data_IF_934619579877
#
_entry.id   IF_934619579877
#
_cell.length_a   1.000
_cell.length_b   1.000
_cell.length_c   1.000
_cell.angle_alpha   90.00
_cell.angle_beta   90.00
_cell.angle_gamma   90.00
#
_symmetry.space_group_name_H-M   'P 1'
#
loop_
_entity.id
_entity.type
_entity.pdbx_description
1 polymer ?
#
# COMPACT_ATOMS: atom_id res chain seq x y z
N UNK A 1 -1.67 -8.53 10.89
CA UNK A 1 -1.73 -8.11 12.25
C UNK A 1 -0.99 -8.86 13.04
N UNK A 2 -1.21 -9.75 13.36
CA UNK A 2 -0.63 -11.25 14.38
C UNK A 2 0.76 -10.65 15.16
N UNK A 3 1.96 -10.53 13.75
CA UNK A 3 3.34 -10.00 13.87
C UNK A 3 3.49 -8.62 14.68
N UNK A 4 2.93 -7.62 14.43
CA UNK A 4 2.48 -6.76 15.92
C UNK A 4 1.39 -6.75 16.71
N UNK A 5 0.27 -7.96 16.83
CA UNK A 5 -0.40 -8.29 17.81
C UNK A 5 1.01 -8.99 18.97
N UNK A 6 1.73 -9.59 18.40
CA UNK A 6 2.77 -10.23 19.33
C UNK A 6 3.54 -9.87 20.11
N UNK A 7 4.56 -8.59 19.07
CA UNK A 7 5.16 -7.89 19.87
C UNK A 7 4.72 -6.64 20.62
N UNK A 8 3.56 -6.19 21.08
CA UNK A 8 2.77 -5.65 21.71
C UNK A 8 2.23 -6.56 23.07
N UNK A 9 1.87 -7.68 22.78
CA UNK A 9 1.88 -8.83 24.10
C UNK A 9 3.40 -8.58 24.89
N UNK A 10 4.16 -8.93 23.79
CA UNK A 10 5.48 -8.88 24.88
C UNK A 10 6.23 -7.68 25.42
N UNK A 11 6.01 -6.69 24.67
CA UNK A 11 6.64 -5.48 24.78
C UNK A 11 5.79 -4.22 26.03
N UNK A 12 4.23 -4.28 25.74
CA UNK A 12 3.79 -3.10 26.17
C UNK A 12 2.59 -3.91 27.21
N UNK A 13 2.18 -5.01 27.22
CA UNK A 13 1.22 -5.75 28.04
C UNK A 13 1.08 -5.00 29.76
N UNK A 14 2.36 -4.94 30.19
CA UNK A 14 2.37 -4.46 31.81
C UNK A 14 2.45 -2.90 31.90
N UNK A 15 2.31 -2.13 30.26
CA UNK A 15 1.99 -0.82 30.19
C UNK A 15 0.51 -0.12 29.94
N UNK A 16 0.28 -0.96 28.66
CA UNK A 16 -1.22 -1.05 28.79
C UNK A 16 -2.62 -1.34 29.50
N UNK A 17 -3.40 -0.89 29.91
CA UNK A 17 -4.59 -1.30 30.58
C UNK A 17 -5.34 -2.47 29.31
N UNK A 18 -5.82 -3.40 29.88
CA UNK A 18 -6.81 -4.41 28.58
C UNK A 18 -7.33 -3.37 27.37
N UNK A 19 -8.15 -2.28 28.04
CA UNK A 19 -8.80 -1.71 26.63
C UNK A 19 -8.34 -0.86 25.89
N UNK A 20 -7.17 -0.05 26.30
CA UNK A 20 -6.05 0.50 25.42
C UNK A 20 -5.47 -0.41 24.52
N UNK A 21 -4.85 -1.48 25.24
CA UNK A 21 -4.38 -2.97 24.22
C UNK A 21 -5.04 -3.06 23.25
N UNK A 22 -6.65 -3.64 23.85
CA UNK A 22 -7.74 -3.93 22.64
C UNK A 22 -7.59 -2.98 21.59
N UNK A 23 -8.22 -1.52 22.41
CA UNK A 23 -7.87 -0.49 21.02
C UNK A 23 -7.22 -0.08 20.17
N UNK A 24 -6.00 -0.60 20.46
CA UNK A 24 -4.48 0.05 19.75
C UNK A 24 -4.76 -1.68 18.51
N UNK A 25 -4.82 -2.86 19.00
CA UNK A 25 -4.75 -3.88 18.23
C UNK A 25 -5.32 -3.63 17.11
N UNK A 26 -7.33 -3.15 17.60
CA UNK A 26 -8.08 -2.80 16.37
C UNK A 26 -7.55 -2.30 15.05
N UNK A 27 -6.76 -0.77 15.88
CA UNK A 27 -6.32 -0.02 14.67
C UNK A 27 -5.63 -0.69 14.10
N UNK A 28 -4.38 -1.21 14.70
CA UNK A 28 -3.13 -2.08 13.44
C UNK A 28 -3.82 -2.92 12.94
N UNK A 29 -4.84 -3.75 13.16
CA UNK A 29 -5.74 -5.07 12.54
C UNK A 29 -6.40 -3.90 11.30
N UNK A 30 -7.08 -2.75 11.33
CA UNK A 30 -7.52 -2.01 10.23
C UNK A 30 -6.69 -1.81 8.99
N UNK A 31 -5.56 -1.09 9.96
CA UNK A 31 -4.37 -1.17 8.94
C UNK A 31 -3.88 -2.26 8.36
N UNK A 32 -3.89 -3.16 8.59
CA UNK A 32 -3.16 -4.27 8.14
C UNK A 32 -3.83 -5.32 6.99
N UNK A 33 -5.06 -5.57 7.53
CA UNK A 33 -6.11 -6.22 7.37
C UNK A 33 -6.20 -6.40 5.78
N UNK A 34 -6.63 -5.37 5.06
CA UNK A 34 -6.28 -5.38 3.76
C UNK A 34 -4.88 -6.06 3.01
N UNK A 35 -3.72 -5.32 3.10
CA UNK A 35 -2.80 -6.02 2.50
C UNK A 35 -2.93 -7.13 3.07
N UNK A 36 -2.62 -8.16 4.20
CA UNK A 36 -2.77 -9.14 4.52
C UNK A 36 -3.64 -10.13 3.55
N UNK A 37 -4.76 -9.72 3.84
CA UNK A 37 -5.77 -10.62 2.47
C UNK A 37 -5.31 -10.57 1.48
N UNK A 38 -4.85 -9.19 0.60
CA UNK A 38 -3.83 -9.14 -0.77
C UNK A 38 -3.05 -10.41 -0.65
N UNK A 39 -2.09 -10.38 0.20
CA UNK A 39 -0.92 -11.42 0.38
C UNK A 39 -1.61 -12.79 0.71
N UNK A 40 -2.37 -13.00 1.05
CA UNK A 40 -3.29 -14.29 1.21
C UNK A 40 -3.98 -15.10 -0.02
N UNK A 41 -4.36 -14.01 -1.06
CA UNK A 41 -4.60 -14.16 -2.18
C UNK A 41 -4.00 -14.99 -3.26
N UNK A 42 -4.30 -16.20 -3.94
CA UNK A 42 -3.79 -16.61 -4.73
C UNK A 42 -3.33 -15.76 -5.73
N UNK A 43 -2.26 -15.88 -6.30
CA UNK A 43 -1.88 -15.52 -7.65
C UNK A 43 -0.82 -14.11 -7.91
N UNK A 44 -0.65 -13.89 -8.77
CA UNK A 44 0.65 -12.69 -8.58
C UNK A 44 -0.31 -11.23 -8.51
N UNK A 45 -0.20 -11.36 -7.23
CA UNK A 45 -0.62 -9.52 -6.94
C UNK A 45 0.25 -9.12 -5.87
N UNK A 46 1.26 -9.08 -5.35
CA UNK A 46 2.74 -8.68 -4.72
C UNK A 46 3.40 -7.36 -5.47
N UNK A 47 3.26 -7.26 -6.92
CA UNK A 47 3.59 -6.64 -8.07
C UNK A 47 2.50 -6.26 -8.46
N UNK A 48 1.15 -6.13 -7.83
CA UNK A 48 0.01 -4.72 -8.77
C UNK A 48 -0.27 -3.54 -7.95
N UNK A 49 -0.57 -2.91 -8.28
CA UNK A 49 -0.47 -1.18 -8.14
C UNK A 49 -1.25 -1.78 -6.63
N UNK A 50 -2.22 -2.11 -6.28
CA UNK A 50 -3.53 -2.25 -5.16
C UNK A 50 -2.47 -2.53 -4.22
N UNK A 51 -1.11 -3.56 -4.52
CA UNK A 51 -0.75 -3.94 -2.98
C UNK A 51 0.13 -2.81 -2.81
N UNK A 52 1.18 -2.24 -3.64
CA UNK A 52 1.82 -1.06 -3.64
C UNK A 52 0.74 0.49 -2.84
N UNK A 53 -0.67 0.44 -3.13
CA UNK A 53 -1.43 1.47 -2.83
C UNK A 53 -2.04 1.14 -1.38
N UNK A 54 -2.37 0.02 -0.89
CA UNK A 54 -2.83 -0.28 0.47
C UNK A 54 -1.52 -0.64 1.36
N UNK A 55 -0.13 -0.78 0.60
CA UNK A 55 1.02 -1.16 1.66
C UNK A 55 1.75 0.61 1.84
N UNK A 56 1.18 1.77 1.10
CA UNK A 56 1.58 2.81 1.40
C UNK A 56 0.75 3.82 1.82
N UNK A 57 -0.42 3.51 2.34
CA UNK A 57 -1.93 3.69 2.65
C UNK A 57 -1.63 3.11 4.76
N UNK A 58 -0.86 1.77 4.48
CA UNK A 58 -1.10 1.10 6.07
C UNK A 58 -0.02 1.65 6.56
N UNK A 59 1.13 1.71 6.00
CA UNK A 59 2.73 2.25 6.27
C UNK A 59 2.58 3.55 7.45
N UNK A 60 2.01 4.78 6.52
CA UNK A 60 1.58 5.60 7.12
C UNK A 60 0.23 6.03 8.45
N UNK A 61 -0.87 5.47 8.10
CA UNK A 61 -1.73 4.54 8.95
C UNK A 61 -0.91 4.33 10.51
N UNK A 62 -0.10 3.16 9.86
CA UNK A 62 0.54 2.31 11.15
C UNK A 62 1.68 3.29 12.06
N UNK A 63 2.73 4.60 11.40
CA UNK A 63 2.98 5.16 11.65
C UNK A 63 2.60 6.33 12.23
N UNK A 64 1.45 6.79 12.20
CA UNK A 64 0.32 7.46 12.79
C UNK A 64 -0.38 6.76 14.31
N UNK A 65 -0.40 5.64 13.87
CA UNK A 65 -1.00 4.94 14.89
C UNK A 65 -0.02 4.91 16.16
N UNK A 66 1.42 4.52 16.14
CA UNK A 66 2.46 4.61 16.44
C UNK A 66 2.78 6.31 17.65
N UNK A 67 2.87 7.08 16.94
CA UNK A 67 2.51 8.57 17.54
C UNK A 67 1.81 9.02 18.10
N UNK A 68 0.62 7.94 17.67
CA UNK A 68 -0.52 8.34 18.89
C UNK A 68 -0.81 7.74 20.04
N UNK A 69 -0.44 6.57 19.52
CA UNK A 69 -0.81 5.50 20.94
C UNK A 69 0.14 4.42 21.62
N UNK A 70 1.13 4.63 20.66
CA UNK A 70 2.41 3.54 21.22
C UNK A 70 2.79 4.86 22.60
N UNK A 71 3.07 4.17 23.55
CA UNK A 71 3.52 4.69 24.75
C UNK A 71 5.52 5.31 24.17
N UNK A 72 6.08 6.00 24.26
CA UNK A 72 6.93 6.95 23.73
C UNK A 72 8.23 5.78 23.54
N UNK A 73 8.08 4.90 24.89
CA UNK A 73 9.82 4.27 25.30
C UNK A 73 9.41 3.39 24.45
N UNK A 74 8.21 2.97 23.81
CA UNK A 74 8.17 1.93 22.76
C UNK A 74 7.71 1.75 20.96
N UNK A 75 7.97 3.54 21.09
CA UNK A 75 7.72 4.25 19.96
C UNK A 75 8.94 3.85 18.94
N UNK A 76 10.39 3.75 19.33
CA UNK A 76 11.26 3.09 18.55
C UNK A 76 11.40 1.42 17.80
N UNK A 77 11.14 0.62 19.08
CA UNK A 77 11.02 -0.56 18.58
C UNK A 77 9.44 -1.01 17.75
N UNK A 78 8.95 -0.16 17.96
CA UNK A 78 7.35 -0.64 17.24
C UNK A 78 7.55 0.37 15.63
N UNK A 79 8.60 1.36 15.37
CA UNK A 79 8.79 1.81 14.48
C UNK A 79 9.76 0.90 13.13
N UNK A 80 10.18 0.00 14.39
CA UNK A 80 11.40 -1.15 13.59
C UNK A 80 10.22 -2.22 13.14
N UNK A 81 9.59 -2.46 13.57
CA UNK A 81 8.46 -3.65 13.30
C UNK A 81 7.76 -2.88 11.89
N UNK A 82 7.55 -1.56 11.49
CA UNK A 82 6.73 -0.89 10.89
C UNK A 82 7.54 -1.24 9.41
N UNK A 83 8.82 -0.90 9.60
CA UNK A 83 10.11 -0.78 8.29
C UNK A 83 10.10 -2.40 8.47
N UNK A 84 10.17 -3.40 9.18
CA UNK A 84 10.56 -4.38 8.46
C UNK A 84 9.14 -5.09 8.19
N UNK A 85 7.55 -4.95 8.29
CA UNK A 85 6.76 -5.05 7.53
C UNK A 85 6.58 -4.43 6.28
N UNK A 86 7.23 -3.33 5.82
CA UNK A 86 7.45 -2.32 5.04
C UNK A 86 8.05 -3.32 3.67
N UNK A 87 9.45 -3.52 4.41
CA UNK A 87 10.50 -4.40 3.82
C UNK A 87 9.93 -5.58 3.17
N UNK A 88 9.78 -6.29 4.16
CA UNK A 88 9.05 -8.05 3.82
C UNK A 88 8.12 -7.76 2.21
N UNK A 89 7.29 -6.62 2.39
CA UNK A 89 6.26 -6.64 1.33
C UNK A 89 7.04 -5.72 -0.27
N UNK A 90 7.95 -5.07 0.25
CA UNK A 90 8.74 -4.59 -1.24
C UNK A 90 9.46 -5.50 -1.29
N UNK A 91 10.26 -6.04 -0.35
CA UNK A 91 11.45 -7.40 -1.03
C UNK A 91 10.69 -8.07 -2.05
N UNK A 92 9.12 -8.63 -0.90
CA UNK A 92 8.46 -9.47 -2.26
C UNK A 92 7.93 -9.59 -3.16
N UNK A 93 7.95 -8.02 -3.34
CA UNK A 93 7.28 -7.45 -4.91
C UNK A 93 8.99 -7.74 -5.84
N UNK A 94 9.61 -7.36 -5.12
CA UNK A 94 11.41 -6.78 -6.04
C UNK A 94 11.72 -8.37 -6.87
N UNK A 95 11.30 -9.29 -5.57
CA UNK A 95 12.18 -10.51 -6.17
C UNK A 95 11.49 -11.31 -7.19
N UNK A 96 9.84 -10.94 -6.86
CA UNK A 96 8.84 -11.62 -7.78
C UNK A 96 9.00 -10.93 -9.20
N UNK A 97 9.10 -9.28 -9.57
CA UNK A 97 9.52 -8.54 -10.61
C UNK A 97 10.98 -8.79 -10.78
N UNK A 98 12.24 -9.25 -10.17
CA UNK A 98 12.99 -9.88 -11.02
C UNK A 98 13.28 -11.47 -11.54
N UNK A 99 11.89 -12.03 -11.00
CA UNK A 99 11.98 -13.56 -11.72
C UNK A 99 11.01 -13.66 -12.31
N UNK A 100 9.99 -12.90 -12.69
CA UNK A 100 8.92 -12.96 -13.92
C UNK A 100 9.13 -11.75 -15.06
N UNK A 101 9.87 -10.66 -14.59
CA UNK A 101 10.55 -10.08 -15.66
C UNK A 101 11.09 -10.34 -16.72
N UNK A 102 10.64 -10.78 -18.63
CA UNK A 102 11.28 -11.42 -19.47
C UNK A 102 12.50 -10.52 -19.47
N UNK A 103 13.74 -11.16 -20.24
CA UNK A 103 14.76 -10.78 -20.46
C UNK A 103 15.01 -9.49 -21.42
N UNK A 104 13.89 -9.34 -22.29
CA UNK A 104 13.16 -8.15 -23.05
C UNK A 104 12.19 -8.30 -23.11
N UNK A 105 11.28 -6.99 -23.83
CA UNK A 105 9.96 -7.24 -24.23
C UNK A 105 10.49 -5.97 -25.81
N UNK A 106 9.68 -6.69 -26.92
CA UNK A 106 9.20 -5.97 -27.86
C UNK A 106 8.17 -4.93 -28.26
N UNK A 107 8.97 -3.51 -27.96
CA UNK A 107 8.50 -2.35 -27.48
C UNK A 107 7.67 -1.61 -28.79
N UNK A 108 7.85 -2.06 -30.15
CA UNK A 108 7.52 -1.21 -31.34
C UNK A 108 8.17 -2.49 -32.30
N UNK A 109 7.17 -2.64 -33.16
CA UNK A 109 7.34 -2.91 -34.99
C UNK A 109 6.95 -2.00 -36.01
N UNK A 110 7.63 -1.60 -36.30
CA UNK A 110 7.39 -0.56 -37.17
C UNK A 110 8.62 -1.37 -38.85
N UNK A 111 7.88 -0.65 -39.53
CA UNK A 111 8.15 -1.50 -41.22
C UNK A 111 9.36 -2.09 -41.20
N UNK A 112 10.52 -1.81 -40.70
CA UNK A 112 11.88 -2.46 -40.95
C UNK A 112 12.79 -2.03 -39.53
N UNK A 113 12.55 -2.01 -38.38
CA UNK A 113 13.00 -1.91 -36.95
C UNK A 113 11.89 -2.59 -36.13
N UNK A 114 12.55 -2.95 -35.43
CA UNK A 114 12.71 -3.60 -34.13
C UNK A 114 13.12 -2.84 -33.07
N UNK A 115 12.25 -2.18 -31.78
CA UNK A 115 12.62 -1.53 -30.70
C UNK A 115 12.60 -2.79 -29.69
N UNK A 116 13.44 -2.81 -28.79
CA UNK A 116 13.52 -3.81 -27.54
C UNK A 116 13.81 -3.15 -26.33
N UNK A 117 13.12 -3.54 -24.84
CA UNK A 117 13.21 -3.24 -23.66
C UNK A 117 13.42 -4.10 -23.12
N UNK A 118 14.77 -3.72 -22.45
CA UNK A 118 15.78 -5.06 -21.50
C UNK A 118 14.96 -5.36 -20.70
N UNK A 119 14.87 -6.35 -19.56
CA UNK A 119 14.36 -6.51 -18.31
C UNK A 119 15.43 -5.35 -17.13
N UNK A 120 16.26 -5.05 -17.11
CA UNK A 120 17.25 -4.07 -16.36
C UNK A 120 16.00 -2.77 -16.50
N UNK A 121 15.79 -2.23 -17.92
CA UNK A 121 15.08 -1.20 -18.62
C UNK A 121 13.58 -1.12 -17.55
N UNK A 122 13.18 -2.50 -17.83
CA UNK A 122 11.30 -2.65 -17.58
C UNK A 122 11.12 -2.75 -16.01
N UNK A 123 12.41 -3.12 -15.17
CA UNK A 123 12.48 -3.49 -14.02
C UNK A 123 12.62 -1.55 -13.14
N UNK A 124 13.76 -0.96 -14.15
CA UNK A 124 13.83 0.35 -13.47
C UNK A 124 12.28 1.32 -13.97
N UNK A 125 12.02 1.05 -14.62
CA UNK A 125 10.62 1.89 -15.24
C UNK A 125 9.59 1.79 -14.26
N UNK A 126 9.19 0.30 -13.78
CA UNK A 126 8.33 -0.40 -12.56
C UNK A 126 8.70 0.01 -11.41
N UNK A 127 9.98 0.20 -10.76
CA UNK A 127 10.49 0.50 -9.32
C UNK A 127 10.21 2.26 -9.67
N UNK A 128 10.44 2.81 -10.82
CA UNK A 128 10.41 4.04 -10.49
C UNK A 128 8.78 4.51 -10.78
N UNK A 129 7.91 3.94 -11.32
CA UNK A 129 6.30 4.35 -10.56
C UNK A 129 6.00 4.12 -9.61
N UNK A 130 6.36 2.65 -9.08
CA UNK A 130 5.93 2.48 -7.37
C UNK A 130 6.48 3.09 -6.54
N UNK A 131 7.65 3.70 -7.16
CA UNK A 131 8.20 4.64 -5.98
C UNK A 131 7.16 6.21 -6.05
N UNK A 132 7.08 6.41 -7.07
CA UNK A 132 6.04 7.68 -7.32
C UNK A 132 5.09 7.61 -6.60
N UNK A 133 4.39 6.68 -7.12
CA UNK A 133 2.60 5.70 -6.67
C UNK A 133 3.33 5.89 -5.03
N UNK A 134 4.18 5.41 -3.87
CA UNK A 134 4.06 5.57 -2.76
C UNK A 134 4.13 6.47 -2.14
N UNK A 135 5.01 7.65 -2.87
CA UNK A 135 5.46 9.01 -2.72
C UNK A 135 3.74 9.43 -2.29
N UNK A 136 3.12 9.96 -4.04
CA UNK A 136 1.83 9.86 -3.71
C UNK A 136 0.93 10.04 -3.16
N UNK A 137 0.59 8.90 -2.91
CA UNK A 137 -0.66 7.93 -1.69
C UNK A 137 0.17 8.42 -0.06
N UNK A 138 0.88 8.34 -0.14
CA UNK A 138 1.53 8.59 1.34
C UNK A 138 1.18 10.08 1.58
N UNK A 139 1.62 11.23 0.74
CA UNK A 139 1.42 12.01 0.69
C UNK A 139 -0.10 12.34 0.79
N UNK A 140 -0.61 12.08 0.49
CA UNK A 140 -2.45 12.15 0.76
C UNK A 140 -2.60 11.76 1.94
N UNK A 141 -2.57 10.80 2.59
CA UNK A 141 -2.63 9.80 3.86
C UNK A 141 -2.09 10.94 4.77
N UNK A 142 -0.82 11.28 4.19
CA UNK A 142 -0.51 12.48 5.51
C UNK A 142 -0.62 13.61 5.61
N UNK A 143 -1.08 14.33 4.78
CA UNK A 143 -1.97 15.42 4.16
C UNK A 143 -3.64 15.14 5.64
N UNK A 144 -4.45 14.28 5.62
CA UNK A 144 -5.61 13.87 6.10
C UNK A 144 -5.31 13.70 7.56
N UNK A 145 -4.26 12.73 7.72
CA UNK A 145 -3.36 12.49 9.27
C UNK A 145 -2.88 13.56 9.89
N UNK A 146 -2.38 14.28 9.29
CA UNK A 146 -2.20 16.19 9.90
C UNK A 146 -2.98 17.08 9.82
N UNK A 147 -4.48 16.88 9.49
CA UNK A 147 -5.77 17.69 9.87
C UNK A 147 -5.52 18.89 8.69
N UNK A 148 -4.56 18.76 7.63
CA UNK A 148 -4.54 19.55 6.31
C UNK A 148 -5.57 19.38 5.20
N UNK A 149 -6.58 18.24 5.33
CA UNK A 149 -7.65 18.36 4.83
C UNK A 149 -8.57 17.20 5.63
N UNK A 150 -9.75 18.03 5.08
CA UNK A 150 -11.19 16.76 5.62
C UNK A 150 -11.37 15.27 5.12
N UNK A 151 -12.33 14.37 5.26
CA UNK A 151 -12.54 13.39 4.56
C UNK A 151 -13.14 13.28 3.47
N UNK A 152 -13.94 14.26 3.58
CA UNK A 152 -14.08 14.11 1.93
C UNK A 152 -13.62 14.74 0.57
N UNK A 153 -12.21 15.59 0.87
CA UNK A 153 -11.16 15.93 -0.25
C UNK A 153 -10.32 14.73 0.25
N UNK A 154 -9.68 13.75 1.48
CA UNK A 154 -9.77 13.09 1.11
C UNK A 154 -9.76 12.03 0.32
N UNK A 155 -11.33 11.41 0.35
CA UNK A 155 -11.96 10.22 -0.44
C UNK A 155 -11.95 10.94 -1.70
N UNK A 156 -12.17 12.56 -1.90
CA UNK A 156 -12.01 12.79 -3.37
C UNK A 156 -10.72 12.88 -4.11
N UNK A 157 -9.60 12.91 -3.28
CA UNK A 157 -8.45 13.23 -3.82
C UNK A 157 -7.76 11.54 -4.05
N UNK A 158 -7.81 10.20 -3.54
CA UNK A 158 -8.01 9.09 -3.52
C UNK A 158 -8.43 8.82 -4.81
N UNK A 159 -9.74 8.98 -4.87
CA UNK A 159 -10.80 8.75 -5.85
C UNK A 159 -10.50 9.20 -7.38
N UNK A 160 -9.99 10.37 -7.29
CA UNK A 160 -9.26 10.68 -8.59
C UNK A 160 -7.65 10.06 -9.20
N UNK A 161 -7.39 9.82 -8.27
CA UNK A 161 -5.74 9.02 -8.16
C UNK A 161 -6.16 7.62 -8.77
N UNK A 162 -7.23 7.03 -8.40
CA UNK A 162 -7.29 5.76 -8.78
C UNK A 162 -8.39 5.79 -9.79
N UNK A 163 -9.39 6.36 -10.67
CA UNK A 163 -9.74 6.90 -11.77
C UNK A 163 -8.47 7.42 -12.99
N UNK A 164 -7.31 7.87 -12.92
CA UNK A 164 -6.34 8.31 -13.46
C UNK A 164 -5.62 6.83 -13.41
N UNK A 165 -5.36 5.92 -12.45
CA UNK A 165 -4.82 4.86 -13.29
C UNK A 165 -5.20 3.96 -13.87
N UNK A 166 -6.87 3.80 -13.33
CA UNK A 166 -7.49 2.59 -13.87
C UNK A 166 -8.18 2.98 -15.48
N UNK A 167 -8.68 4.30 -15.13
CA UNK A 167 -8.88 4.63 -16.79
C UNK A 167 -8.22 4.31 -17.84
N UNK A 168 -6.52 4.71 -17.11
CA UNK A 168 -5.50 5.11 -18.17
C UNK A 168 -4.83 3.51 -18.70
N UNK A 169 -5.80 2.52 -17.75
CA UNK A 169 -5.59 0.99 -18.18
C UNK A 169 -5.89 1.15 -19.45
N UNK A 170 -5.01 0.59 -20.45
CA UNK A 170 -5.80 -0.15 -21.85
C UNK A 170 -6.72 -1.28 -22.12
N UNK A 171 -6.82 -2.13 -20.59
CA UNK A 171 -7.02 -3.19 -20.90
C UNK A 171 -8.98 -2.82 -20.20
N UNK A 172 -8.99 -1.74 -19.73
CA UNK A 172 -10.25 -1.06 -19.24
C UNK A 172 -11.03 0.27 -19.94
N UNK A 173 -9.76 0.45 -20.53
CA UNK A 173 -10.62 1.86 -21.66
C UNK A 173 -12.18 1.99 -21.98
N UNK A 174 -12.46 0.76 -22.16
CA UNK A 174 -14.02 0.74 -23.29
C UNK A 174 -14.67 -0.04 -21.32
N UNK A 175 -14.46 0.01 -20.26
CA UNK A 175 -15.21 -0.30 -19.37
C UNK A 175 -15.60 0.23 -18.07
N UNK A 176 -16.09 1.30 -18.53
CA UNK A 176 -16.31 2.50 -16.75
C UNK A 176 -16.90 1.65 -15.74
N UNK A 177 -17.52 1.15 -15.90
CA UNK A 177 -18.07 0.14 -14.63
C UNK A 177 -17.21 -0.57 -14.01
N UNK A 178 -15.84 -1.42 -15.02
CA UNK A 178 -15.52 -2.14 -14.15
C UNK A 178 -14.00 -1.05 -13.41
N UNK A 179 -14.09 0.49 -13.99
CA UNK A 179 -13.29 1.22 -13.49
C UNK A 179 -13.43 1.33 -11.97
N UNK A 180 -15.16 1.96 -12.14
CA UNK A 180 -15.92 2.69 -11.14
C UNK A 180 -15.97 1.29 -10.17
N UNK A 181 -15.77 0.22 -10.26
CA UNK A 181 -15.99 -1.07 -9.33
C UNK A 181 -14.83 -0.85 -8.95
N UNK A 182 -13.45 -1.01 -9.16
CA UNK A 182 -12.66 -0.96 -8.66
C UNK A 182 -12.35 0.07 -7.97
N UNK A 183 -12.17 1.22 -8.32
CA UNK A 183 -11.68 2.64 -8.10
C UNK A 183 -12.87 2.65 -6.23
N UNK A 184 -14.01 1.80 -6.25
CA UNK A 184 -14.59 2.13 -5.10
C UNK A 184 -14.30 1.13 -4.22
N UNK A 185 -13.69 -0.11 -4.92
CA UNK A 185 -13.54 -1.22 -3.88
C UNK A 185 -12.07 -1.36 -3.02
N UNK A 186 -11.12 -0.19 -3.58
CA UNK A 186 -10.07 0.66 -3.48
C UNK A 186 -10.39 1.92 -2.08
N UNK A 187 -11.62 2.48 -2.15
CA UNK A 187 -11.63 3.70 -1.47
C UNK A 187 -12.45 2.60 -0.31
N UNK A 188 -13.54 2.25 -0.31
CA UNK A 188 -13.94 1.28 0.66
C UNK A 188 -12.67 0.36 1.78
N UNK A 189 -12.02 0.12 1.25
CA UNK A 189 -10.50 -0.75 2.17
C UNK A 189 -10.04 0.66 2.88
N UNK A 190 -9.52 1.95 1.96
CA UNK A 190 -9.00 3.29 2.27
C UNK A 190 -9.90 3.91 4.15
N UNK A 191 -11.39 3.43 3.59
CA UNK A 191 -12.40 4.20 4.66
C UNK A 191 -12.45 3.20 5.90
N UNK A 192 -12.38 1.65 5.74
CA UNK A 192 -11.96 1.13 6.13
C UNK A 192 -10.78 0.99 7.59
N UNK A 193 -9.40 1.63 6.82
CA UNK A 193 -8.40 1.90 7.68
C UNK A 193 -8.38 2.93 8.14
N UNK A 194 -9.03 3.95 7.88
CA UNK A 194 -8.92 5.38 9.14
C UNK A 194 -10.05 5.59 9.21
N UNK A 195 -11.04 4.48 9.33
CA UNK A 195 -12.31 4.70 10.28
C UNK A 195 -13.29 6.01 9.83
N UNK A 196 -13.09 6.22 8.26
CA UNK A 196 -14.17 7.38 7.76
C UNK A 196 -14.76 7.02 6.80
#
# INVERSE_FOLDING_TARGET
SEVFEKWLDENASEYLTEDEMKDLKEKINAMTADVDSLNAQEGYRGTSYESVFLLSASEVGLRKVNEMYVPEQFQAGFSDMIDEYVHFNDSARNSIMEKMTPDYMVVGIGSKTESYKYKSEIISDETAFYTNEKKEISGICNQFLNGKTDQKLFCNEMKDRLNDYYGSRYELRNQPEAVEGRVNNMLDKLQHMFGV
#
